data_IF_819772959434
#
_entry.id   IF_819772959434
#
_cell.length_a   1.000
_cell.length_b   1.000
_cell.length_c   1.000
_cell.angle_alpha   90.00
_cell.angle_beta   90.00
_cell.angle_gamma   90.00
#
_symmetry.space_group_name_H-M   'P 1'
#
loop_
_entity.id
_entity.type
_entity.pdbx_description
1 polymer ?
#
# COMPACT_ATOMS: atom_id res chain seq x y z
N UNK A 1 -15.71 -14.70 -14.25
CA UNK A 1 -14.60 -13.66 -13.72
C UNK A 1 -14.26 -12.58 -14.98
N UNK A 2 -14.67 -11.46 -15.54
CA UNK A 2 -13.68 -11.04 -16.49
C UNK A 2 -12.61 -10.61 -15.89
N UNK A 3 -11.61 -10.16 -16.97
CA UNK A 3 -9.69 -9.90 -16.83
C UNK A 3 -9.64 -9.21 -15.76
N UNK A 4 -10.53 -7.49 -15.73
CA UNK A 4 -10.16 -6.62 -14.98
C UNK A 4 -11.00 -7.53 -13.09
N UNK A 5 -11.75 -7.95 -12.91
CA UNK A 5 -12.06 -8.22 -11.58
C UNK A 5 -11.21 -9.25 -11.49
N UNK A 6 -10.41 -10.31 -12.28
CA UNK A 6 -9.56 -11.05 -11.69
C UNK A 6 -8.13 -10.92 -11.66
N UNK A 7 -7.97 -9.23 -12.21
CA UNK A 7 -6.60 -8.65 -12.09
C UNK A 7 -6.37 -8.05 -10.74
N UNK A 8 -7.64 -7.05 -10.50
CA UNK A 8 -8.07 -6.26 -9.05
C UNK A 8 -8.23 -6.87 -7.72
N UNK A 9 -8.58 -8.58 -8.24
CA UNK A 9 -8.60 -9.06 -6.61
C UNK A 9 -7.47 -9.73 -6.69
N UNK A 10 -6.57 -10.03 -7.74
CA UNK A 10 -5.25 -11.06 -7.27
C UNK A 10 -4.15 -9.59 -6.83
N UNK A 11 -4.80 -7.77 -7.35
CA UNK A 11 -3.31 -7.30 -6.96
C UNK A 11 -3.70 -6.52 -5.49
N UNK A 12 -5.75 -6.80 -5.63
CA UNK A 12 -5.57 -6.15 -4.23
C UNK A 12 -5.44 -7.25 -2.89
N UNK A 13 -5.37 -8.66 -3.40
CA UNK A 13 -4.57 -9.65 -2.09
C UNK A 13 -3.57 -9.51 -2.01
N UNK A 14 -2.41 -9.15 -2.81
CA UNK A 14 -1.24 -8.58 -3.00
C UNK A 14 -0.68 -7.74 -1.86
N UNK A 15 -1.82 -6.64 -1.98
CA UNK A 15 -1.34 -5.50 -1.45
C UNK A 15 -1.49 -6.20 0.11
N UNK A 16 -3.14 -6.62 0.35
CA UNK A 16 -3.17 -6.78 1.86
C UNK A 16 -2.04 -8.27 2.50
N UNK A 17 -1.80 -8.84 1.63
CA UNK A 17 -0.37 -9.75 2.22
C UNK A 17 0.20 -8.89 2.69
N UNK A 18 1.34 -7.62 1.64
CA UNK A 18 2.15 -6.92 2.24
C UNK A 18 1.84 -6.14 3.24
N UNK A 19 0.20 -5.82 3.52
CA UNK A 19 -0.05 -4.95 4.93
C UNK A 19 0.57 -5.95 5.64
N UNK A 20 0.18 -7.27 6.20
CA UNK A 20 0.15 -8.02 6.99
C UNK A 20 1.43 -8.23 7.08
N UNK A 21 2.21 -8.34 6.51
CA UNK A 21 3.86 -8.58 6.64
C UNK A 21 4.43 -7.38 7.30
N UNK A 22 3.95 -5.61 6.85
CA UNK A 22 4.92 -4.67 7.32
C UNK A 22 3.92 -4.28 8.81
N UNK A 23 3.07 -4.81 9.00
CA UNK A 23 2.55 -5.20 10.19
C UNK A 23 3.52 -5.98 10.96
N UNK A 24 3.59 -7.35 10.72
CA UNK A 24 4.16 -8.27 11.88
C UNK A 24 5.87 -7.86 11.58
N UNK A 25 6.13 -7.27 11.06
CA UNK A 25 7.52 -7.24 10.41
C UNK A 25 8.10 -5.69 11.66
N UNK A 26 6.89 -4.88 12.00
CA UNK A 26 6.83 -3.57 12.82
C UNK A 26 7.44 -3.80 14.18
N UNK A 27 7.13 -5.49 14.52
CA UNK A 27 7.91 -5.72 15.90
C UNK A 27 9.04 -6.60 15.83
N UNK A 28 9.85 -6.79 14.33
CA UNK A 28 10.61 -7.14 14.30
C UNK A 28 11.76 -6.10 13.69
N UNK A 29 11.73 -4.96 13.67
CA UNK A 29 12.40 -3.95 13.18
C UNK A 29 12.90 -2.98 14.22
N UNK A 30 13.92 -2.30 14.78
CA UNK A 30 14.47 -1.68 15.29
C UNK A 30 13.51 -0.18 15.63
N UNK A 31 13.31 0.28 16.59
CA UNK A 31 12.27 1.25 16.89
C UNK A 31 12.26 2.59 15.94
N UNK A 32 13.56 2.99 15.20
CA UNK A 32 13.28 4.10 14.12
C UNK A 32 12.71 3.53 12.83
N UNK A 33 12.30 2.34 12.64
CA UNK A 33 11.82 1.95 11.52
C UNK A 33 10.64 1.09 11.77
N UNK A 34 10.17 1.45 13.27
CA UNK A 34 8.82 0.88 13.55
C UNK A 34 7.56 1.90 12.85
N UNK A 35 7.75 3.01 13.07
CA UNK A 35 6.76 4.24 12.06
C UNK A 35 6.91 3.96 11.24
N UNK A 36 7.94 3.44 10.10
CA UNK A 36 7.65 3.20 8.62
C UNK A 36 7.05 2.22 8.42
N UNK A 37 7.54 0.58 9.00
CA UNK A 37 6.56 -0.41 8.74
C UNK A 37 4.88 0.03 8.91
N UNK A 38 4.22 0.89 10.10
CA UNK A 38 3.07 1.10 10.37
C UNK A 38 2.53 1.59 9.26
N UNK A 39 3.10 2.68 8.71
CA UNK A 39 2.76 3.94 7.48
C UNK A 39 2.68 3.05 6.34
N UNK A 40 3.27 2.07 6.16
CA UNK A 40 3.46 1.17 4.98
C UNK A 40 2.39 -0.36 5.18
N UNK A 41 2.58 -0.48 6.21
CA UNK A 41 1.11 -1.08 6.33
C UNK A 41 -0.13 -1.01 6.22
N UNK A 42 -0.59 0.30 6.95
CA UNK A 42 -1.74 0.92 6.51
C UNK A 42 -1.53 1.41 5.28
N UNK A 43 -0.72 1.91 4.32
CA UNK A 43 -0.54 2.23 2.50
C UNK A 43 -1.29 1.40 1.65
N UNK A 44 -0.35 -0.06 2.45
CA UNK A 44 -0.71 -1.22 1.39
C UNK A 44 -2.22 -1.36 1.44
N UNK A 45 -3.00 -1.62 3.17
CA UNK A 45 -4.15 -1.71 3.28
C UNK A 45 -4.99 -1.15 2.50
N UNK A 46 -4.81 -0.30 2.30
CA UNK A 46 -5.79 1.19 1.63
C UNK A 46 -5.71 0.74 0.58
N UNK A 47 -4.10 0.44 -0.28
CA UNK A 47 -4.62 0.58 -1.43
C UNK A 47 -5.22 -1.28 -2.08
N UNK A 48 -4.99 -2.33 -0.91
CA UNK A 48 -5.62 -3.01 -1.61
C UNK A 48 -7.33 -3.25 -1.39
N UNK A 49 -7.73 -2.77 -0.29
CA UNK A 49 -9.33 -2.17 -0.24
C UNK A 49 -9.42 -1.07 -1.53
N UNK A 50 -8.52 -0.53 -2.19
CA UNK A 50 -8.82 0.53 -3.54
C UNK A 50 -9.20 -0.79 -4.56
N UNK A 51 -8.08 -1.59 -4.52
CA UNK A 51 -8.81 -2.40 -5.72
C UNK A 51 -9.92 -3.63 -5.77
N UNK A 52 -10.26 -3.92 -4.32
CA UNK A 52 -11.49 -4.85 -3.93
C UNK A 52 -12.70 -4.11 -4.30
N UNK A 53 -12.47 -2.78 -4.02
CA UNK A 53 -14.03 -1.72 -4.23
C UNK A 53 -13.97 -1.72 -5.45
N UNK A 54 -12.83 -1.31 -6.60
CA UNK A 54 -13.08 -1.61 -7.82
C UNK A 54 -13.74 -2.68 -8.64
N UNK A 55 -13.83 -3.73 -7.92
CA UNK A 55 -14.06 -4.82 -8.87
C UNK A 55 -16.14 -5.07 -8.60
N UNK A 56 -16.39 -4.01 -7.45
CA UNK A 56 -17.43 -3.69 -6.72
C UNK A 56 -18.28 -2.36 -8.00
N UNK A 57 -17.30 -1.41 -7.90
CA UNK A 57 -17.93 -0.01 -8.70
C UNK A 57 -17.67 -0.45 -10.51
N UNK A 58 -17.03 -1.44 -10.43
CA UNK A 58 -17.39 -1.41 -12.31
C UNK A 58 -16.27 -0.42 -12.85
N UNK A 59 -15.94 0.12 -12.92
CA UNK A 59 -15.32 1.44 -13.02
C UNK A 59 -14.53 2.14 -12.47
N UNK A 60 -12.86 1.86 -13.02
CA UNK A 60 -11.84 2.82 -12.45
C UNK A 60 -12.02 4.41 -12.63
N UNK A 61 -12.48 4.98 -13.80
CA UNK A 61 -12.74 6.26 -14.10
C UNK A 61 -14.20 6.90 -13.73
N UNK A 62 -15.30 6.15 -13.35
CA UNK A 62 -16.00 6.89 -13.06
C UNK A 62 -16.31 6.90 -11.12
N UNK A 63 -14.98 6.68 -10.39
CA UNK A 63 -15.18 6.61 -9.40
C UNK A 63 -13.56 7.48 -8.96
N UNK A 64 -13.79 9.14 -9.19
CA UNK A 64 -12.64 9.77 -8.86
C UNK A 64 -12.05 9.60 -7.37
N UNK A 65 -12.67 9.09 -6.29
CA UNK A 65 -12.01 8.94 -5.23
C UNK A 65 -11.13 7.90 -4.86
N UNK A 66 -11.61 6.81 -5.33
CA UNK A 66 -10.67 5.90 -5.61
C UNK A 66 -9.26 6.05 -6.39
N UNK A 67 -9.23 6.79 -7.33
CA UNK A 67 -8.40 7.22 -7.81
C UNK A 67 -7.21 8.26 -8.08
N UNK A 68 -8.20 9.39 -6.85
CA UNK A 68 -7.02 10.25 -5.75
C UNK A 68 -6.54 9.10 -4.40
N UNK A 69 -7.10 7.97 -3.61
CA UNK A 69 -6.97 7.07 -2.68
C UNK A 69 -5.92 6.12 -3.62
N UNK A 70 -5.47 5.88 -4.68
CA UNK A 70 -4.56 5.27 -5.26
C UNK A 70 -3.14 6.27 -5.23
N UNK A 71 -3.34 7.43 -6.12
CA UNK A 71 -2.64 8.31 -6.13
C UNK A 71 -1.79 8.63 -4.16
N UNK A 72 -2.46 8.93 -3.53
CA UNK A 72 -2.29 9.00 -2.02
C UNK A 72 -1.33 7.77 -1.74
N UNK A 73 -1.98 6.75 -1.96
CA UNK A 73 -1.18 5.41 -1.32
C UNK A 73 0.52 5.41 -2.18
N UNK A 74 0.32 5.43 -3.46
CA UNK A 74 1.78 5.92 -4.74
C UNK A 74 2.72 6.91 -3.69
N UNK A 75 1.90 7.85 -3.62
CA UNK A 75 3.01 9.04 -2.99
C UNK A 75 3.48 8.71 -1.74
N UNK A 76 2.66 8.26 -0.96
CA UNK A 76 3.17 7.63 0.55
C UNK A 76 4.13 6.37 0.60
N UNK A 77 3.63 6.06 -0.34
CA UNK A 77 5.15 4.59 -0.47
C UNK A 77 6.39 5.64 -0.94
N UNK A 78 6.23 5.90 -2.46
CA UNK A 78 7.50 6.93 -2.64
C UNK A 78 7.74 7.78 -1.82
N UNK A 79 7.20 8.41 -0.59
CA UNK A 79 7.89 9.22 0.24
C UNK A 79 8.30 8.22 1.64
N UNK A 80 7.73 7.08 1.92
CA UNK A 80 8.83 6.26 2.95
C UNK A 80 9.77 5.85 1.86
N UNK A 81 9.96 5.34 0.56
CA UNK A 81 11.16 4.83 0.11
C UNK A 81 11.87 5.33 0.05
N UNK A 82 12.10 6.87 -0.07
CA UNK A 82 13.01 8.11 0.04
C UNK A 82 13.29 8.62 1.29
N UNK A 83 12.52 8.29 2.50
CA UNK A 83 13.11 8.68 3.85
C UNK A 83 13.53 7.10 4.14
N UNK A 84 13.72 6.02 4.07
CA UNK A 84 14.33 4.94 3.70
C UNK A 84 15.67 4.89 3.67
N UNK A 85 16.07 5.49 2.28
CA UNK A 85 17.53 5.99 1.86
C UNK A 85 18.11 6.72 2.95
N UNK A 86 17.50 8.09 2.97
CA UNK A 86 18.04 9.37 3.68
C UNK A 86 18.50 8.22 5.12
N UNK A 87 17.36 7.95 5.93
CA UNK A 87 17.84 7.24 6.94
C UNK A 87 19.18 6.12 6.80
N UNK A 88 19.02 5.43 5.88
CA UNK A 88 20.36 4.51 5.81
C UNK A 88 21.11 5.40 5.60
N UNK A 89 21.46 6.23 4.79
CA UNK A 89 22.64 6.99 4.63
C UNK A 89 23.55 8.24 5.42
N UNK A 90 22.43 8.14 6.62
CA UNK A 90 22.67 8.79 7.53
C UNK A 90 22.88 8.16 9.07
N UNK A 91 23.39 6.42 8.53
CA UNK A 91 23.22 5.68 9.59
C UNK A 91 25.00 4.89 9.37
N UNK A 92 25.46 5.44 8.13
CA UNK A 92 26.75 4.61 7.49
C UNK A 92 27.78 5.96 7.99
#
# INVERSE_FOLDING_TARGET
MDSFTRFNFIEGSVWIVFSAISWIASDLVPKHYRRFAWIAALTFVLFGISDLLEIRTGAFFLTPWLFALKIICVATLAALVVWYIRLRAQSI
#
